data_IF_309353514246
#
_entry.id   IF_309353514246
#
_cell.length_a   1.000
_cell.length_b   1.000
_cell.length_c   1.000
_cell.angle_alpha   90.00
_cell.angle_beta   90.00
_cell.angle_gamma   90.00
#
_symmetry.space_group_name_H-M   'P 1'
#
loop_
_entity.id
_entity.type
_entity.pdbx_description
1 polymer ?
#
# COMPACT_ATOMS: atom_id res chain seq x y z
N UNK A 1 -14.85 10.77 -14.21
CA UNK A 1 -13.57 11.17 -13.50
C UNK A 1 -13.47 12.23 -12.49
N UNK A 2 -14.32 13.28 -11.93
CA UNK A 2 -13.91 14.20 -11.00
C UNK A 2 -14.58 13.38 -9.89
N UNK A 3 -15.92 12.79 -9.88
CA UNK A 3 -16.46 11.91 -9.02
C UNK A 3 -15.72 10.82 -7.79
N UNK A 4 -14.72 9.88 -9.22
CA UNK A 4 -14.34 9.05 -8.78
C UNK A 4 -13.12 9.44 -8.31
N UNK A 5 -12.38 10.60 -8.64
CA UNK A 5 -11.14 11.57 -7.84
C UNK A 5 -11.79 11.98 -6.43
N UNK A 6 -12.67 12.54 -6.11
CA UNK A 6 -13.50 12.78 -4.84
C UNK A 6 -13.47 11.23 -3.78
N UNK A 7 -13.77 10.51 -4.50
CA UNK A 7 -14.21 8.89 -3.71
C UNK A 7 -12.49 8.44 -3.33
N UNK A 8 -11.73 8.67 -4.13
CA UNK A 8 -10.19 8.19 -3.63
C UNK A 8 -9.52 9.23 -2.59
N UNK A 9 -9.87 10.64 -2.31
CA UNK A 9 -9.29 11.21 -1.63
C UNK A 9 -8.79 10.78 -0.18
N UNK A 10 -10.28 10.04 0.51
CA UNK A 10 -9.69 9.67 1.94
C UNK A 10 -9.14 8.32 1.45
N UNK A 11 -8.86 7.06 0.72
CA UNK A 11 -8.33 6.69 0.60
C UNK A 11 -6.65 6.73 0.11
N UNK A 12 -6.05 7.98 -0.45
CA UNK A 12 -4.86 8.32 -0.75
C UNK A 12 -4.29 8.70 0.67
N UNK A 13 -5.11 9.58 1.32
CA UNK A 13 -4.54 10.32 2.74
C UNK A 13 -4.20 8.93 3.39
N UNK A 14 -5.21 8.09 3.56
CA UNK A 14 -4.70 6.40 3.97
C UNK A 14 -3.31 6.17 3.75
N UNK A 15 -3.02 5.89 2.56
CA UNK A 15 -1.91 5.90 1.93
C UNK A 15 -0.84 6.78 2.33
N UNK A 16 -0.92 8.14 2.16
CA UNK A 16 -0.37 8.60 2.39
C UNK A 16 1.04 8.91 4.05
N UNK A 17 -0.50 8.90 4.70
CA UNK A 17 -0.26 8.85 6.56
C UNK A 17 0.13 7.68 6.80
N UNK A 18 0.90 6.88 6.00
CA UNK A 18 1.46 5.22 6.35
C UNK A 18 2.61 5.45 7.24
N UNK A 19 2.69 4.90 8.51
CA UNK A 19 4.23 5.47 8.90
C UNK A 19 5.21 4.28 8.31
N UNK A 20 5.10 3.39 7.95
CA UNK A 20 6.13 2.67 7.13
C UNK A 20 6.73 3.32 5.97
N UNK A 21 5.87 3.86 5.16
CA UNK A 21 6.70 4.29 4.00
C UNK A 21 7.39 5.45 4.66
N UNK A 22 6.48 6.35 5.25
CA UNK A 22 6.96 7.61 5.11
C UNK A 22 8.56 7.37 6.17
N UNK A 23 8.94 6.26 7.03
CA UNK A 23 10.00 5.78 7.32
C UNK A 23 10.58 5.50 5.90
N UNK A 24 10.43 4.69 5.09
CA UNK A 24 11.03 4.41 3.91
C UNK A 24 11.60 5.25 3.24
N UNK A 25 10.68 6.33 2.88
CA UNK A 25 11.02 7.85 2.21
C UNK A 25 12.04 8.39 3.06
N UNK A 26 12.19 8.72 3.99
CA UNK A 26 13.31 9.55 4.98
C UNK A 26 14.60 8.53 4.61
N UNK A 27 14.57 7.37 5.16
CA UNK A 27 15.87 6.52 5.09
C UNK A 27 16.41 6.41 3.33
N UNK A 28 15.50 6.69 2.50
CA UNK A 28 15.94 6.46 1.06
C UNK A 28 16.60 7.68 0.74
N UNK A 29 16.16 9.17 1.49
CA UNK A 29 17.01 10.38 1.52
C UNK A 29 17.55 10.80 2.39
N UNK A 30 18.32 9.68 3.47
CA UNK A 30 19.26 9.94 4.10
C UNK A 30 20.63 8.62 3.84
N UNK A 31 19.93 7.86 2.72
CA UNK A 31 20.90 7.00 1.91
C UNK A 31 22.22 7.54 1.81
N UNK A 32 23.42 6.83 1.39
CA UNK A 32 24.55 7.12 0.93
C UNK A 32 24.40 8.18 -1.21
N UNK A 33 23.11 7.64 -1.34
CA UNK A 33 23.08 7.80 -3.04
C UNK A 33 21.96 8.56 -3.19
N UNK A 34 21.35 8.93 -2.51
CA UNK A 34 20.11 9.78 -1.79
C UNK A 34 19.81 10.44 -3.07
N UNK A 35 20.23 11.09 -3.92
CA UNK A 35 19.66 11.79 -4.94
C UNK A 35 19.04 10.48 -6.19
N UNK A 36 19.97 9.20 -6.41
CA UNK A 36 19.28 8.54 -7.35
C UNK A 36 18.78 7.39 -6.45
N UNK A 37 18.50 7.62 -5.38
CA UNK A 37 17.66 6.22 -4.29
C UNK A 37 16.11 6.98 -4.31
N UNK A 38 16.48 8.31 -3.65
CA UNK A 38 15.04 8.81 -3.65
C UNK A 38 13.90 8.93 -5.13
N UNK A 39 14.09 9.19 -6.56
CA UNK A 39 13.80 9.08 -7.81
C UNK A 39 13.12 7.44 -7.90
N UNK A 40 14.40 6.84 -7.51
CA UNK A 40 14.45 5.32 -7.75
C UNK A 40 13.11 4.96 -6.69
N UNK A 41 13.04 5.12 -5.59
CA UNK A 41 12.07 4.82 -4.51
C UNK A 41 10.72 4.78 -5.10
N UNK A 42 10.78 6.35 -5.76
CA UNK A 42 9.39 7.14 -6.13
C UNK A 42 8.39 6.19 -7.41
N UNK A 43 9.94 5.73 -8.58
CA UNK A 43 9.36 5.02 -9.61
C UNK A 43 9.22 3.54 -9.42
N UNK A 44 9.57 2.83 -8.49
CA UNK A 44 8.74 1.42 -7.71
C UNK A 44 8.07 1.78 -7.08
N UNK A 45 7.88 2.83 -5.79
CA UNK A 45 6.48 3.55 -5.76
C UNK A 45 4.84 3.80 -6.85
N UNK A 46 4.99 4.22 -7.70
CA UNK A 46 3.99 4.56 -8.38
C UNK A 46 3.51 2.68 -9.53
N UNK A 47 5.02 2.46 -9.50
CA UNK A 47 4.84 1.10 -10.29
C UNK A 47 3.73 0.00 -9.22
N UNK A 48 4.43 0.11 -7.96
CA UNK A 48 3.69 -1.31 -6.96
C UNK A 48 2.10 -0.56 -7.22
N UNK A 49 1.75 0.81 -6.75
CA UNK A 49 0.46 0.97 -6.87
C UNK A 49 -0.25 0.80 -8.73
N UNK A 50 0.77 0.84 -9.60
CA UNK A 50 -0.58 0.96 -10.90
C UNK A 50 -0.30 -0.77 -10.72
N UNK A 51 0.72 -1.45 -10.74
CA UNK A 51 0.34 -2.87 -10.87
C UNK A 51 -0.82 -3.66 -9.92
N UNK A 52 -0.62 -3.21 -8.48
CA UNK A 52 -2.19 -3.62 -7.71
C UNK A 52 -3.10 -3.42 -7.84
N UNK A 53 -3.50 -1.78 -8.04
CA UNK A 53 -4.78 -1.16 -8.38
C UNK A 53 -5.19 -1.74 -10.07
N UNK A 54 -4.21 -1.91 -10.71
CA UNK A 54 -4.49 -2.33 -11.96
C UNK A 54 -4.74 -4.19 -12.07
N UNK A 55 -3.96 -4.66 -10.99
CA UNK A 55 -4.78 -6.03 -11.03
C UNK A 55 -6.05 -6.30 -10.43
N UNK A 56 -6.29 -5.09 -9.36
CA UNK A 56 -8.03 -5.19 -8.87
C UNK A 56 -8.79 -4.86 -9.74
N UNK A 57 -8.40 -3.53 -10.62
CA UNK A 57 -9.51 -3.34 -11.84
C UNK A 57 -9.67 -4.24 -12.90
N UNK A 58 -8.48 -4.85 -13.15
CA UNK A 58 -8.94 -6.54 -14.21
C UNK A 58 -9.62 -7.65 -13.68
N UNK A 59 -9.59 -7.76 -12.35
CA UNK A 59 -10.33 -9.24 -11.62
C UNK A 59 -11.54 -8.43 -11.06
N UNK A 60 -11.87 -7.65 -11.10
CA UNK A 60 -13.30 -7.05 -10.40
C UNK A 60 -13.76 -7.01 -11.75
N UNK A 61 -14.78 -7.45 -11.75
CA UNK A 61 -16.26 -7.53 -12.45
C UNK A 61 -17.17 -6.27 -12.02
N UNK A 62 -17.24 -5.13 -13.15
CA UNK A 62 -17.97 -4.27 -12.91
C UNK A 62 -19.18 -4.52 -12.60
N UNK A 63 -20.41 -5.63 -13.19
CA UNK A 63 -21.29 -5.94 -13.41
C UNK A 63 -22.00 -6.49 -12.27
N UNK A 64 -20.40 -7.20 -11.29
CA UNK A 64 -21.09 -7.24 -9.96
C UNK A 64 -21.05 -6.17 -9.16
N UNK A 65 -20.37 -4.88 -9.08
CA UNK A 65 -20.42 -3.90 -8.51
C UNK A 65 -21.56 -3.02 -8.35
N UNK A 66 -22.32 -3.24 -10.12
CA UNK A 66 -23.15 -2.09 -10.17
C UNK A 66 -24.71 -3.18 -10.22
N UNK A 67 -24.82 -4.47 -9.80
CA UNK A 67 -26.05 -5.08 -9.52
C UNK A 67 -26.10 -5.01 -8.11
N UNK A 68 -27.61 -4.13 -7.72
CA UNK A 68 -28.02 -4.27 -6.60
C UNK A 68 -27.76 -5.27 -5.67
N UNK A 69 -27.14 -5.39 -4.36
CA UNK A 69 -27.88 -6.88 -3.66
C UNK A 69 -27.16 -7.76 -3.39
N UNK A 70 -25.69 -8.19 -4.42
CA UNK A 70 -24.58 -9.10 -3.99
C UNK A 70 -24.28 -9.34 -2.81
N UNK A 71 -24.91 -9.73 -2.08
CA UNK A 71 -24.94 -9.71 -0.16
C UNK A 71 -23.24 -10.38 -0.46
N UNK A 72 -22.57 -9.61 0.46
CA UNK A 72 -20.90 -9.79 0.71
C UNK A 72 -21.21 -11.72 0.89
N UNK A 73 -20.65 -12.47 0.07
CA UNK A 73 -20.82 -14.15 0.46
C UNK A 73 -19.90 -13.71 1.69
N UNK A 74 -20.14 -15.34 2.51
CA UNK A 74 -19.68 -16.16 3.54
C UNK A 74 -18.31 -16.06 3.46
N UNK A 75 -17.94 -15.98 2.39
CA UNK A 75 -16.53 -16.28 2.55
C UNK A 75 -15.80 -14.66 2.34
N UNK A 76 -16.12 -14.08 2.35
CA UNK A 76 -15.86 -12.54 1.77
C UNK A 76 -15.73 -11.71 3.40
N UNK A 77 -16.63 -12.02 4.11
CA UNK A 77 -17.03 -11.96 5.60
C UNK A 77 -15.86 -12.61 6.19
N UNK A 78 -15.48 -13.93 6.35
CA UNK A 78 -14.84 -14.95 6.72
C UNK A 78 -13.78 -14.49 6.58
N UNK A 79 -13.18 -14.21 5.27
CA UNK A 79 -11.33 -13.43 4.65
C UNK A 79 -11.66 -12.15 5.54
N UNK A 80 -12.71 -11.04 5.66
CA UNK A 80 -11.68 -10.00 6.60
C UNK A 80 -12.00 -10.20 7.74
N UNK A 81 -12.92 -11.29 8.51
CA UNK A 81 -12.52 -11.63 10.31
C UNK A 81 -11.23 -11.93 10.31
N UNK A 82 -10.52 -12.72 9.43
CA UNK A 82 -9.67 -13.75 9.33
C UNK A 82 -8.41 -12.55 9.41
N UNK A 83 -8.39 -11.59 8.01
CA UNK A 83 -7.56 -10.18 8.25
C UNK A 83 -7.47 -9.56 9.27
N UNK A 84 -8.35 -9.32 9.96
CA UNK A 84 -8.49 -8.31 11.23
C UNK A 84 -8.14 -8.85 12.26
N UNK A 85 -8.41 -10.54 12.27
CA UNK A 85 -7.54 -11.06 13.43
C UNK A 85 -6.42 -11.06 13.53
N UNK A 86 -5.30 -11.81 12.00
CA UNK A 86 -4.09 -11.75 11.96
C UNK A 86 -3.66 -10.15 12.24
N UNK A 87 -4.47 -9.24 11.67
CA UNK A 87 -3.77 -7.80 12.23
C UNK A 87 -3.94 -7.63 13.55
N UNK A 88 -4.83 -8.24 14.80
CA UNK A 88 -5.02 -7.98 15.76
C UNK A 88 -3.80 -8.69 16.17
N UNK A 89 -3.62 -9.86 15.99
CA UNK A 89 -2.60 -10.94 16.73
C UNK A 89 -1.19 -9.89 16.71
N UNK A 90 -0.62 -9.58 15.09
CA UNK A 90 0.23 -8.78 14.78
C UNK A 90 0.10 -7.61 15.74
N UNK A 91 -0.32 -6.91 16.03
CA UNK A 91 -0.29 -5.82 17.13
C UNK A 91 -0.45 -6.11 18.43
N UNK A 92 -0.72 -6.92 18.55
CA UNK A 92 -0.35 -7.31 20.09
C UNK A 92 0.84 -8.10 19.98
N UNK A 93 1.50 -8.83 19.30
CA UNK A 93 3.18 -9.40 19.63
C UNK A 93 4.06 -7.92 18.93
N UNK A 94 3.53 -7.06 18.54
CA UNK A 94 4.29 -5.68 18.62
C UNK A 94 4.69 -4.98 19.51
N UNK A 95 3.05 -4.74 20.30
CA UNK A 95 3.40 -4.18 21.62
C UNK A 95 3.60 -5.03 22.93
N UNK A 96 4.00 -6.49 22.54
CA UNK A 96 4.80 -7.35 23.83
C UNK A 96 6.11 -7.34 23.21
N UNK A 97 6.60 -7.35 22.11
CA UNK A 97 7.82 -7.08 21.64
C UNK A 97 8.49 -6.03 21.78
N UNK A 98 7.73 -4.57 22.42
CA UNK A 98 8.86 -3.78 22.63
C UNK A 98 9.42 -3.59 23.88
N UNK A 99 11.22 -3.28 23.60
CA UNK A 99 11.88 -3.30 24.19
C UNK A 99 11.67 -2.57 25.59
N UNK A 100 12.07 -3.19 26.49
CA UNK A 100 11.42 -2.89 27.90
C UNK A 100 12.68 -1.61 28.37
N UNK A 101 12.17 -0.56 29.10
CA UNK A 101 13.23 0.63 29.83
C UNK A 101 14.51 0.48 29.77
N UNK A 102 15.27 0.77 29.52
CA UNK A 102 16.91 0.14 29.58
C UNK A 102 17.65 -0.51 28.65
N UNK A 103 16.64 -1.17 27.59
CA UNK A 103 16.98 -1.92 26.66
C UNK A 103 17.42 -1.14 25.12
N UNK A 104 18.68 -1.65 25.13
CA UNK A 104 18.33 -0.98 23.43
C UNK A 104 17.52 -1.19 22.45
N UNK A 105 16.91 -0.47 21.34
CA UNK A 105 15.87 -0.77 20.33
C UNK A 105 17.03 -1.41 19.07
N UNK A 106 16.93 -2.59 19.12
CA UNK A 106 18.33 -2.94 17.85
C UNK A 106 17.31 -2.47 16.60
N UNK A 107 18.64 -1.99 15.75
CA UNK A 107 17.91 -1.03 14.87
C UNK A 107 17.65 -2.16 14.33
N UNK A 108 16.27 -2.77 12.82
CA UNK A 108 15.93 -3.49 12.58
C UNK A 108 17.19 -3.67 11.23
N UNK A 109 17.05 -5.03 10.57
CA UNK A 109 18.05 -5.31 9.96
C UNK A 109 17.96 -4.85 8.60
N UNK A 110 16.40 -4.65 8.11
CA UNK A 110 16.63 -3.76 6.69
C UNK A 110 16.83 -2.06 6.65
N UNK A 111 16.64 -2.13 7.77
CA UNK A 111 17.15 -0.33 7.92
C UNK A 111 18.49 -0.73 8.54
N UNK A 112 19.61 -0.88 8.92
CA UNK A 112 20.64 -0.83 8.44
C UNK A 112 21.16 -1.10 7.05
N UNK A 113 21.11 -2.07 6.16
CA UNK A 113 21.13 -2.09 4.97
C UNK A 113 20.50 -1.40 4.17
N UNK A 114 20.09 -0.15 4.43
CA UNK A 114 19.88 1.16 3.70
C UNK A 114 20.70 2.22 3.71
N UNK A 115 21.57 2.19 4.22
CA UNK A 115 23.25 3.09 4.12
C UNK A 115 24.16 2.92 2.73
N UNK A 116 23.83 1.26 2.60
CA UNK A 116 24.57 1.31 1.05
C UNK A 116 23.49 0.52 0.14
N UNK A 117 22.16 1.08 0.40
CA UNK A 117 21.30 0.60 -0.82
C UNK A 117 21.54 1.07 -2.18
N UNK A 118 21.32 0.10 -2.95
CA UNK A 118 21.93 0.40 -4.75
C UNK A 118 20.29 0.81 -5.12
N UNK A 119 20.37 1.37 -5.98
CA UNK A 119 19.08 2.23 -7.16
C UNK A 119 17.83 0.84 -6.97
N UNK A 120 18.20 -0.02 -7.41
CA UNK A 120 17.81 -1.30 -7.64
C UNK A 120 16.70 -1.42 -6.45
N UNK A 121 17.75 -1.71 -5.14
CA UNK A 121 16.52 -2.08 -4.25
C UNK A 121 15.83 -0.88 -3.45
N UNK A 122 16.02 0.29 -4.32
CA UNK A 122 15.47 1.49 -3.65
C UNK A 122 13.85 1.43 -4.87
N UNK A 123 14.04 0.64 -6.00
CA UNK A 123 12.77 0.79 -6.38
C UNK A 123 12.10 -0.56 -6.05
N UNK A 124 12.59 -1.96 -5.59
CA UNK A 124 11.97 -2.48 -4.96
C UNK A 124 11.59 -2.76 -3.76
N UNK A 125 11.57 -1.75 -3.00
CA UNK A 125 11.63 -1.22 -1.46
C UNK A 125 10.27 -0.51 -1.58
N UNK A 126 10.30 0.62 -2.42
CA UNK A 126 9.13 1.13 -3.15
C UNK A 126 7.84 0.18 -3.85
N UNK A 127 7.74 -0.55 -4.43
CA UNK A 127 6.93 -1.21 -4.85
C UNK A 127 6.43 -1.86 -4.19
N UNK A 128 7.13 -2.40 -3.24
CA UNK A 128 7.13 -3.52 -1.86
C UNK A 128 6.16 -2.47 -0.57
N UNK A 129 6.98 -1.65 -0.71
CA UNK A 129 6.15 -0.62 0.68
C UNK A 129 4.95 -0.03 -0.02
N UNK A 130 4.43 -0.26 -1.51
CA UNK A 130 3.16 0.65 -1.81
C UNK A 130 2.36 -0.74 -1.54
N UNK A 131 2.81 -1.61 -2.81
CA UNK A 131 1.64 -2.52 -3.08
C UNK A 131 1.36 -3.37 -2.73
N UNK A 132 2.41 -4.18 -1.07
CA UNK A 132 2.39 -5.07 -0.52
C UNK A 132 2.18 -4.87 0.95
N UNK A 133 2.20 -3.60 1.28
CA UNK A 133 1.75 -3.04 2.35
C UNK A 133 0.46 -3.56 2.95
N UNK A 134 0.28 -4.50 4.24
CA UNK A 134 -1.17 -5.00 4.72
C UNK A 134 -1.83 -3.35 4.89
N UNK A 135 -1.31 -2.59 5.31
CA UNK A 135 -2.09 -1.33 5.53
C UNK A 135 -2.63 -0.71 4.13
N UNK A 136 -1.89 -0.30 3.40
CA UNK A 136 -2.34 0.07 2.07
C UNK A 136 -2.39 -0.68 1.10
N UNK A 137 -2.60 -2.09 1.46
CA UNK A 137 -3.51 -2.91 0.75
C UNK A 137 -4.93 -2.91 0.71
N UNK A 138 -5.41 -3.00 1.91
CA UNK A 138 -6.96 -2.21 2.02
C UNK A 138 -7.53 -1.17 1.47
N UNK A 139 -6.48 0.08 1.24
CA UNK A 139 -6.86 1.23 0.52
C UNK A 139 -6.59 1.07 -1.03
N UNK A 140 -5.88 0.62 -1.48
CA UNK A 140 -5.66 -0.09 -3.03
C UNK A 140 -6.82 -0.88 -3.42
N UNK A 141 -7.44 -1.84 -2.85
CA UNK A 141 -8.60 -2.54 -2.60
C UNK A 141 -9.63 -1.66 -2.76
N UNK A 142 -9.99 -0.69 -1.99
CA UNK A 142 -10.87 0.17 -2.17
C UNK A 142 -10.71 1.33 -3.14
N UNK A 143 -9.46 1.46 -3.23
CA UNK A 143 -9.32 2.45 -4.00
C UNK A 143 -9.69 2.08 -5.77
N UNK A 144 -8.99 0.70 -5.95
CA UNK A 144 -9.27 -0.11 -7.31
C UNK A 144 -10.83 -0.53 -7.36
N UNK A 145 -11.17 -0.79 -6.27
CA UNK A 145 -12.92 -0.83 -6.76
C UNK A 145 -13.70 0.30 -6.84
N UNK A 146 -13.39 1.22 -6.49
CA UNK A 146 -14.30 2.93 -6.77
C UNK A 146 -13.90 2.95 -8.47
N UNK A 147 -12.54 2.67 -8.73
CA UNK A 147 -12.05 2.71 -10.61
C UNK A 147 -12.90 2.38 -11.03
N UNK A 148 -12.98 0.55 -10.71
CA UNK A 148 -13.94 0.08 -11.44
C UNK A 148 -15.08 0.14 -11.74
N UNK A 149 -15.68 0.72 -10.63
CA UNK A 149 -17.08 0.90 -10.77
C UNK A 149 -17.01 2.67 -11.67
N UNK A 150 -16.39 3.18 -11.54
CA UNK A 150 -16.59 4.26 -12.61
C UNK A 150 -16.08 4.00 -13.94
N UNK A 151 -17.40 4.33 -14.44
CA UNK A 151 -17.11 4.36 -16.16
C UNK A 151 -15.77 4.80 -17.10
N UNK A 152 -14.81 4.72 -16.54
CA UNK A 152 -12.95 4.83 -16.62
C UNK A 152 -12.40 4.71 -18.71
N UNK A 153 -12.42 5.56 -19.15
CA UNK A 153 -11.24 4.77 -20.22
C UNK A 153 -9.80 4.42 -19.41
N UNK A 154 -9.03 3.50 -20.22
CA UNK A 154 -8.19 2.76 -19.52
C UNK A 154 -6.87 3.38 -19.10
N UNK A 155 -6.97 4.75 -20.18
CA UNK A 155 -6.32 6.17 -19.48
C UNK A 155 -6.54 7.33 -18.42
N UNK A 156 -7.71 6.74 -18.07
CA UNK A 156 -8.29 7.54 -17.05
C UNK A 156 -8.10 6.64 -15.62
N UNK A 157 -8.18 5.31 -15.89
CA UNK A 157 -7.71 4.50 -14.91
C UNK A 157 -6.67 4.34 -14.17
N UNK A 158 -5.49 4.73 -15.19
CA UNK A 158 -3.78 4.42 -15.06
C UNK A 158 -4.39 6.19 -13.74
N UNK A 159 -4.61 7.11 -14.54
CA UNK A 159 -4.18 7.96 -14.20
C UNK A 159 -4.91 8.26 -12.92
N UNK A 160 -6.21 7.72 -12.55
CA UNK A 160 -6.54 7.79 -10.79
C UNK A 160 -5.93 6.88 -10.06
N UNK A 161 -5.09 5.54 -10.88
CA UNK A 161 -4.47 4.87 -9.79
C UNK A 161 -2.94 5.59 -9.25
N UNK A 162 -2.69 6.88 -9.76
CA UNK A 162 -1.41 7.32 -9.49
C UNK A 162 -1.08 8.89 -8.97
#
# INVERSE_FOLDING_TARGET
>A
MGEVIGQLLPTAVGVALSPLPIVGVILMLLSAKARVNGPAFLIGWLAGLAIVVGLIVAFVDPDRLNKDGGDPTTLDGLLHLVLGILLLLLAVKQWKSRPNKGEEAKMPSWMAKMQDASPIFAVGMGAFLSGLNPKNLIFDIAAGAAIAAGSLTSSQQIVAAL
#
